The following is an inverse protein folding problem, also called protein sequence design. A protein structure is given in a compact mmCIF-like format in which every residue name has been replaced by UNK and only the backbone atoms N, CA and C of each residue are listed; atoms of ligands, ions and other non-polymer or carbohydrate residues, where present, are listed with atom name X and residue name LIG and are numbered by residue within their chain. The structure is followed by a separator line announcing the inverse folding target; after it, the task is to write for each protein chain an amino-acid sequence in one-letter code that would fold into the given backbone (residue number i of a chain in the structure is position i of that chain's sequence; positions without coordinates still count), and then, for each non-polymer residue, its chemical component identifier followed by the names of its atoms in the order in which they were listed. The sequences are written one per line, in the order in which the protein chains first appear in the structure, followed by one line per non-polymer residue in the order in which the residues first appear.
data_IF_356443047698
#
_entry.id   IF_356443047698
#
_cell.length_a   1.000
_cell.length_b   1.000
_cell.length_c   1.000
_cell.angle_alpha   90.00
_cell.angle_beta   90.00
_cell.angle_gamma   90.00
#
_symmetry.space_group_name_H-M   'P 1'
#
loop_
_entity.id
_entity.type
_entity.pdbx_description
1 polymer ?
#
# COMPACT_ATOMS: atom_id res chain seq x y z
N UNK A 1 10.65 40.44 -20.62
CA UNK A 1 10.59 38.58 -20.69
C UNK A 1 9.80 38.36 -19.75
N UNK A 2 8.97 37.71 -20.86
CA UNK A 2 7.69 36.81 -20.33
C UNK A 2 8.14 35.24 -20.27
N UNK A 3 8.29 35.00 -18.71
CA UNK A 3 8.65 34.05 -18.45
C UNK A 3 7.29 32.80 -19.37
N UNK A 4 7.56 31.68 -19.94
CA UNK A 4 6.29 31.16 -20.72
C UNK A 4 5.96 30.09 -19.50
N UNK A 5 4.83 30.30 -19.39
CA UNK A 5 4.15 28.97 -18.09
C UNK A 5 4.29 27.55 -18.37
N UNK A 6 4.75 27.45 -19.68
CA UNK A 6 4.63 26.04 -19.89
C UNK A 6 5.71 24.74 -19.33
N UNK A 7 6.85 25.30 -18.86
CA UNK A 7 7.64 24.45 -18.45
C UNK A 7 7.12 24.01 -16.94
N UNK A 8 6.02 24.61 -16.68
CA UNK A 8 6.13 23.92 -14.90
C UNK A 8 4.71 22.64 -15.89
N UNK A 9 4.24 22.89 -16.41
CA UNK A 9 3.18 21.70 -16.96
C UNK A 9 3.78 20.73 -17.28
N UNK A 10 4.87 20.59 -17.75
CA UNK A 10 5.70 19.41 -18.23
C UNK A 10 6.85 19.10 -17.27
N UNK A 11 7.07 19.70 -15.69
CA UNK A 11 7.52 19.15 -14.86
C UNK A 11 6.05 18.23 -14.31
N UNK A 12 5.41 19.04 -13.97
CA UNK A 12 3.86 17.96 -13.43
C UNK A 12 3.79 16.70 -14.14
N UNK A 13 3.57 16.60 -15.34
CA UNK A 13 3.33 15.63 -16.42
C UNK A 13 4.69 14.49 -16.07
N UNK A 14 5.83 15.05 -16.16
CA UNK A 14 7.01 14.20 -15.97
C UNK A 14 7.33 13.54 -14.48
N UNK A 15 6.37 13.79 -13.14
CA UNK A 15 6.12 13.67 -12.17
C UNK A 15 5.32 12.57 -12.07
N UNK A 16 4.47 12.73 -13.02
CA UNK A 16 3.18 11.45 -12.80
C UNK A 16 3.25 10.38 -13.58
N UNK A 17 4.40 10.40 -14.47
CA UNK A 17 4.55 9.59 -15.09
C UNK A 17 5.68 8.42 -14.41
N UNK A 18 6.47 9.34 -13.42
CA UNK A 18 7.76 8.49 -12.55
C UNK A 18 6.91 7.92 -11.46
N UNK A 19 5.44 7.39 -11.15
CA UNK A 19 5.11 6.71 -10.24
C UNK A 19 5.43 5.41 -10.66
N UNK A 20 6.33 4.23 -10.58
CA UNK A 20 6.10 3.10 -11.03
C UNK A 20 4.52 2.51 -10.39
N UNK A 21 3.74 1.61 -11.82
CA UNK A 21 2.51 1.40 -11.13
C UNK A 21 3.08 0.01 -11.03
N UNK A 22 2.94 -0.08 -9.59
CA UNK A 22 3.63 -1.37 -9.02
C UNK A 22 2.47 -2.29 -9.79
N UNK A 23 2.96 -3.42 -9.60
CA UNK A 23 2.35 -4.81 -10.36
C UNK A 23 1.66 -5.38 -9.40
N UNK A 24 -0.06 -5.45 -9.55
CA UNK A 24 -1.07 -5.94 -8.69
C UNK A 24 -0.15 -7.11 -7.78
N UNK A 25 0.58 -6.70 -6.99
CA UNK A 25 1.30 -7.76 -6.11
C UNK A 25 0.10 -8.25 -4.92
N UNK A 26 -0.14 -9.60 -4.70
CA UNK A 26 -1.05 -9.37 -3.47
C UNK A 26 -0.76 -8.40 -2.37
N UNK A 27 -1.71 -7.91 -1.77
CA UNK A 27 -1.25 -7.06 -0.63
C UNK A 27 -1.01 -8.20 0.60
N UNK A 28 0.47 -8.21 0.68
CA UNK A 28 0.83 -9.15 2.23
C UNK A 28 0.87 -8.13 3.40
N UNK A 29 0.57 -6.96 3.79
CA UNK A 29 1.34 -6.00 4.89
C UNK A 29 -0.29 -5.53 4.79
N UNK A 30 -0.12 -6.17 6.59
CA UNK A 30 -1.89 -5.64 7.56
C UNK A 30 -1.36 -5.12 8.56
N UNK A 31 -1.81 -3.61 8.74
CA UNK A 31 -1.49 -2.81 10.18
C UNK A 31 -2.84 -2.91 10.98
N UNK A 32 -2.70 -3.02 12.38
CA UNK A 32 -3.69 -2.92 13.39
C UNK A 32 -3.53 -2.00 14.56
N UNK A 33 -4.41 -0.98 14.75
CA UNK A 33 -3.99 -0.21 15.59
C UNK A 33 -5.22 -0.72 16.92
N UNK A 34 -4.20 -1.03 18.05
CA UNK A 34 -4.77 -0.74 19.43
C UNK A 34 -3.97 -0.69 20.65
N UNK A 35 -4.70 -0.39 21.56
CA UNK A 35 -4.09 0.07 22.90
C UNK A 35 -3.13 1.23 22.74
N UNK A 36 -3.27 1.93 21.58
CA UNK A 36 -2.27 2.97 21.04
C UNK A 36 -1.01 2.68 20.36
N UNK A 37 -0.54 1.42 20.04
CA UNK A 37 0.35 0.73 19.05
C UNK A 37 -0.13 0.16 17.83
N UNK A 38 0.66 0.37 17.03
CA UNK A 38 0.16 0.21 15.76
C UNK A 38 0.98 -1.25 15.76
N UNK A 39 0.50 -2.22 15.15
CA UNK A 39 0.84 -4.18 15.41
C UNK A 39 0.74 -3.93 13.59
N UNK A 40 1.97 -4.14 13.04
CA UNK A 40 2.13 -4.41 11.64
C UNK A 40 2.74 -5.88 11.52
N UNK A 41 2.29 -6.18 10.70
CA UNK A 41 2.53 -7.67 9.91
C UNK A 41 2.29 -7.61 8.06
N UNK A 42 4.41 -8.15 8.13
CA UNK A 42 4.57 -8.44 6.69
C UNK A 42 4.97 -9.79 6.73
N UNK A 43 3.70 -10.42 5.71
CA UNK A 43 3.82 -11.91 5.84
C UNK A 43 5.14 -12.16 4.48
N UNK A 44 5.16 -11.57 3.63
CA UNK A 44 6.16 -11.51 2.52
C UNK A 44 7.59 -10.99 2.83
N UNK A 45 7.55 -9.95 3.91
CA UNK A 45 9.47 -9.38 4.21
C UNK A 45 10.84 -10.90 4.45
N UNK A 46 11.16 -10.74 3.54
CA UNK A 46 12.28 -11.54 4.17
C UNK A 46 12.65 -11.58 4.99
N UNK A 47 13.02 -12.45 6.11
CA UNK A 47 13.13 -12.42 7.45
C UNK A 47 15.09 -13.72 7.70
N UNK A 48 15.13 -13.44 8.61
CA UNK A 48 16.97 -14.15 8.87
C UNK A 48 16.02 -15.63 8.66
N UNK A 49 16.69 -16.52 7.57
CA UNK A 49 16.33 -18.13 7.33
C UNK A 49 14.76 -18.22 6.75
N UNK A 50 14.08 -17.12 6.13
CA UNK A 50 13.07 -17.35 5.57
C UNK A 50 13.18 -16.20 4.40
N UNK A 51 13.81 -16.09 3.09
CA UNK A 51 14.07 -15.03 2.24
C UNK A 51 12.97 -14.38 1.39
N UNK A 52 11.88 -15.45 1.70
CA UNK A 52 10.70 -15.31 0.46
C UNK A 52 9.55 -14.98 2.00
N UNK A 53 9.50 -14.61 3.23
CA UNK A 53 8.50 -14.91 4.22
C UNK A 53 8.00 -15.65 4.43
N UNK A 54 6.83 -15.75 4.81
CA UNK A 54 5.59 -16.37 5.12
C UNK A 54 5.37 -17.76 3.42
N UNK A 55 6.05 -17.41 2.31
CA UNK A 55 6.66 -18.03 1.20
C UNK A 55 6.87 -19.48 1.49
N UNK A 56 6.52 -20.24 1.07
CA UNK A 56 6.72 -21.91 0.69
C UNK A 56 8.09 -21.79 -0.31
N UNK A 57 9.36 -22.39 -0.02
CA UNK A 57 10.56 -22.25 -0.47
C UNK A 57 10.19 -23.42 -2.19
N UNK A 58 9.68 -24.46 -1.43
CA UNK A 58 8.59 -24.99 -3.03
C UNK A 58 7.94 -24.27 -3.90
N UNK A 59 7.39 -23.19 -3.21
CA UNK A 59 6.50 -23.11 -4.17
C UNK A 59 5.03 -23.23 -3.91
N UNK A 60 4.63 -24.21 -3.03
CA UNK A 60 3.67 -24.54 -2.12
C UNK A 60 3.67 -24.82 -1.24
N UNK A 61 2.26 -25.11 -0.05
CA UNK A 61 2.13 -25.95 0.98
C UNK A 61 1.11 -27.00 0.52
N UNK A 62 0.66 -27.95 1.33
CA UNK A 62 0.48 -29.06 1.12
C UNK A 62 -0.04 -29.51 2.18
N UNK A 63 -1.86 -30.02 2.35
CA UNK A 63 -2.13 -30.65 3.64
C UNK A 63 -3.09 -31.30 3.38
N UNK A 64 -2.49 -32.73 3.82
CA UNK A 64 -3.65 -33.98 3.91
C UNK A 64 -4.78 -33.60 4.98
N UNK A 65 -5.88 -34.16 4.63
CA UNK A 65 -6.89 -34.39 5.29
C UNK A 65 -7.50 -35.50 4.64
N UNK A 66 -8.60 -36.01 5.11
CA UNK A 66 -9.55 -37.46 5.07
C UNK A 66 -10.23 -37.24 3.34
N UNK A 67 -9.70 -37.84 2.71
CA UNK A 67 -10.11 -37.65 1.28
C UNK A 67 -9.77 -36.32 0.27
N UNK A 68 -9.08 -35.59 1.14
CA UNK A 68 -8.80 -34.21 0.60
C UNK A 68 -7.39 -33.96 0.58
N UNK A 69 -7.23 -33.00 -0.45
CA UNK A 69 -5.99 -32.64 -0.24
C UNK A 69 -6.21 -31.08 -0.95
N UNK A 70 -5.14 -30.39 0.04
CA UNK A 70 -5.04 -29.01 0.06
C UNK A 70 -3.73 -28.58 -0.21
N UNK A 71 -3.32 -27.81 -1.71
CA UNK A 71 -2.25 -26.72 -2.20
C UNK A 71 -2.26 -25.62 -1.64
N UNK A 72 -1.19 -24.96 -1.35
CA UNK A 72 -1.86 -23.48 -1.05
C UNK A 72 -0.71 -23.00 -1.09
N UNK A 73 -0.23 -21.55 -1.35
CA UNK A 73 0.54 -20.12 -1.44
C UNK A 73 0.32 -19.12 -0.79
N UNK A 74 0.84 -18.52 0.24
CA UNK A 74 0.55 -17.14 1.14
C UNK A 74 0.94 -16.24 0.00
N UNK A 75 0.66 -15.17 -0.30
CA UNK A 75 1.25 -13.69 -1.04
C UNK A 75 1.33 -13.89 -2.50
N UNK A 76 1.07 -15.33 -3.43
CA UNK A 76 1.33 -15.29 -4.72
C UNK A 76 0.40 -16.52 -4.62
N UNK A 77 0.55 -16.60 -6.18
CA UNK A 77 0.31 -17.88 -6.72
C UNK A 77 1.32 -18.90 -6.44
N UNK A 78 0.27 -20.26 -6.79
CA UNK A 78 1.38 -21.30 -6.55
C UNK A 78 2.35 -21.92 -7.32
N UNK A 79 3.68 -22.57 -8.05
CA UNK A 79 4.50 -22.58 -8.71
C UNK A 79 4.66 -23.98 -8.12
N UNK A 80 4.76 -25.27 -8.69
CA UNK A 80 4.82 -26.48 -8.77
C UNK A 80 6.23 -27.42 -9.29
N UNK A 81 7.52 -27.21 -8.67
CA UNK A 81 8.89 -27.63 -9.56
C UNK A 81 8.68 -28.97 -8.75
N UNK A 82 7.86 -29.81 -8.47
CA UNK A 82 7.61 -31.12 -8.08
C UNK A 82 6.43 -31.38 -7.56
N UNK A 83 5.96 -32.51 -7.62
CA UNK A 83 4.96 -33.49 -7.24
C UNK A 83 3.41 -32.43 -7.41
N UNK A 84 3.02 -32.35 -8.66
CA UNK A 84 2.06 -31.21 -9.28
C UNK A 84 0.60 -32.29 -9.17
N UNK A 85 -0.11 -31.28 -8.90
CA UNK A 85 -1.65 -32.51 -8.76
C UNK A 85 -2.38 -32.74 -9.57
N UNK A 86 -2.24 -34.39 -9.66
CA UNK A 86 -3.13 -34.61 -10.56
C UNK A 86 -4.90 -34.64 -10.44
N UNK A 87 -5.58 -34.15 -11.44
CA UNK A 87 -6.65 -33.46 -11.30
C UNK A 87 -7.13 -33.92 -12.95
N UNK A 88 -8.58 -34.28 -12.57
CA UNK A 88 -9.13 -34.54 -13.98
C UNK A 88 -9.78 -33.43 -14.71
N UNK A 89 -10.17 -32.16 -13.56
CA UNK A 89 -10.24 -31.24 -14.67
C UNK A 89 -9.58 -30.08 -13.73
N UNK A 90 -9.03 -29.14 -14.30
CA UNK A 90 -8.28 -27.95 -13.80
C UNK A 90 -8.40 -25.99 -14.75
N UNK A 91 -9.62 -26.21 -15.17
CA UNK A 91 -9.57 -25.20 -16.44
C UNK A 91 -9.20 -23.73 -15.40
N UNK A 92 -10.04 -23.46 -14.52
CA UNK A 92 -9.60 -22.14 -13.83
C UNK A 92 -8.05 -22.15 -13.20
N UNK A 93 -7.11 -23.25 -13.31
CA UNK A 93 -6.01 -22.63 -12.73
C UNK A 93 -4.73 -23.50 -13.23
N UNK A 94 -4.16 -23.13 -14.58
CA UNK A 94 -3.42 -23.30 -15.11
C UNK A 94 -3.62 -23.99 -16.34
N UNK A 95 -4.87 -25.02 -16.86
CA UNK A 95 -5.32 -26.07 -17.37
C UNK A 95 -4.79 -27.34 -17.40
N UNK A 96 -4.97 -27.96 -17.95
CA UNK A 96 -4.24 -29.82 -17.72
C UNK A 96 -2.77 -29.73 -17.75
N UNK A 97 -1.82 -29.12 -18.25
CA UNK A 97 -0.63 -29.37 -18.32
C UNK A 97 0.15 -28.82 -16.99
N UNK A 98 -0.86 -28.02 -16.51
CA UNK A 98 -0.35 -26.73 -15.36
C UNK A 98 -1.13 -26.78 -14.00
N UNK A 99 -1.70 -27.90 -13.82
CA UNK A 99 -3.15 -28.05 -12.81
C UNK A 99 -2.47 -26.90 -11.54
N UNK A 100 -3.26 -26.18 -10.82
CA UNK A 100 -2.99 -25.46 -9.97
C UNK A 100 -1.78 -24.09 -9.95
N UNK A 101 -1.41 -23.96 -10.94
CA UNK A 101 -0.28 -22.97 -11.13
C UNK A 101 -1.03 -21.32 -11.66
N UNK A 102 -0.85 -20.58 -10.60
CA UNK A 102 -1.38 -19.60 -10.83
C UNK A 102 -2.61 -19.19 -10.13
N UNK A 103 -3.04 -20.17 -9.84
CA UNK A 103 -4.18 -20.33 -8.33
C UNK A 103 -3.29 -20.17 -6.87
N UNK A 104 -3.79 -19.33 -5.66
CA UNK A 104 -3.47 -19.57 -4.51
C UNK A 104 -3.53 -20.31 -3.61
N UNK A 105 -5.00 -21.29 -4.18
CA UNK A 105 -5.13 -22.36 -3.00
C UNK A 105 -6.29 -22.73 -3.93
N UNK A 106 -5.78 -24.40 -4.18
CA UNK A 106 -6.69 -25.85 -5.07
C UNK A 106 -6.55 -26.76 -4.04
N UNK A 107 -8.37 -27.01 -4.14
CA UNK A 107 -8.52 -28.34 -3.28
C UNK A 107 -8.53 -29.78 -4.42
N UNK A 108 -8.34 -30.92 -3.79
CA UNK A 108 -8.40 -32.32 -4.67
C UNK A 108 -9.27 -33.02 -3.77
N UNK A 109 -10.66 -33.22 -4.34
CA UNK A 109 -11.67 -34.43 -3.59
C UNK A 109 -11.26 -36.08 -4.28
N UNK A 110 -10.42 -36.67 -3.77
CA UNK A 110 -11.13 -37.95 -4.85
C UNK A 110 -12.50 -38.74 -4.29
N UNK A 111 -13.13 -38.94 -5.44
CA UNK A 111 -14.46 -39.18 -6.29
C UNK A 111 -13.83 -39.93 -6.93
N UNK A 112 -14.38 -41.43 -6.75
CA UNK A 112 -14.47 -42.81 -6.97
C UNK A 112 -13.38 -43.09 -7.81
N UNK A 113 -12.19 -42.71 -7.05
CA UNK A 113 -10.76 -43.30 -7.59
C UNK A 113 -10.16 -42.12 -8.63
N UNK A 114 -10.83 -40.84 -8.38
CA UNK A 114 -10.31 -39.64 -9.52
C UNK A 114 -10.16 -38.44 -8.18
N UNK A 115 -9.25 -37.75 -8.63
CA UNK A 115 -9.27 -36.34 -7.86
C UNK A 115 -9.72 -35.19 -8.88
N UNK A 116 -10.64 -34.77 -8.11
CA UNK A 116 -11.38 -33.55 -8.88
C UNK A 116 -11.05 -32.03 -8.48
N UNK A 117 -10.59 -31.79 -8.97
CA UNK A 117 -9.57 -30.44 -8.47
C UNK A 117 -10.76 -28.91 -8.30
N UNK A 118 -10.86 -28.46 -7.34
CA UNK A 118 -11.55 -27.24 -7.52
C UNK A 118 -10.63 -25.39 -6.76
N UNK A 119 -10.34 -24.37 -7.73
CA UNK A 119 -10.00 -23.34 -7.48
C UNK A 119 -10.64 -22.50 -6.03
N UNK A 120 -9.86 -22.58 -4.80
CA UNK A 120 -10.49 -21.99 -3.51
C UNK A 120 -10.34 -20.99 -3.06
N UNK A 121 -8.88 -20.28 -3.81
CA UNK A 121 -8.33 -19.32 -3.52
C UNK A 121 -7.24 -18.55 -4.83
N UNK A 122 -7.59 -17.50 -5.03
CA UNK A 122 -6.56 -16.35 -5.86
C UNK A 122 -5.43 -15.01 -4.72
N UNK A 123 -4.53 -15.21 -5.46
CA UNK A 123 -3.89 -14.08 -4.67
C UNK A 123 -4.38 -12.68 -5.06
N UNK A 124 -5.58 -12.28 -5.95
CA UNK A 124 -6.21 -11.43 -6.25
C UNK A 124 -6.78 -10.96 -5.13
N UNK A 125 -7.62 -11.88 -4.50
CA UNK A 125 -8.85 -12.12 -3.03
C UNK A 125 -8.28 -12.72 -2.00
N UNK A 126 -7.55 -12.16 -1.68
CA UNK A 126 -6.50 -12.35 -0.34
C UNK A 126 -6.97 -11.40 0.45
N UNK A 127 -7.43 -11.23 1.81
CA UNK A 127 -7.78 -10.45 2.82
C UNK A 127 -7.29 -11.30 4.02
N UNK A 128 -6.96 -10.18 4.64
CA UNK A 128 -5.66 -10.53 5.99
C UNK A 128 -6.70 -9.92 6.74
N UNK A 129 -6.43 -10.52 8.16
CA UNK A 129 -6.88 -10.23 9.67
C UNK A 129 -6.61 -10.47 10.33
N UNK A 130 -6.50 -9.74 11.78
CA UNK A 130 -6.24 -10.43 13.02
C UNK A 130 -7.21 -11.75 13.53
N UNK A 131 -6.69 -12.27 14.18
CA UNK A 131 -7.31 -13.62 14.71
C UNK A 131 -7.76 -13.27 16.10
N UNK A 132 -6.62 -12.50 16.85
CA UNK A 132 -7.86 -11.82 18.04
C UNK A 132 -7.66 -10.73 18.36
N UNK A 133 -8.55 -9.52 18.52
CA UNK A 133 -8.43 -8.27 18.83
C UNK A 133 -8.05 -7.74 20.02
N UNK A 134 -8.01 -8.49 21.06
CA UNK A 134 -7.71 -8.74 22.12
C UNK A 134 -6.20 -8.77 22.43
N UNK A 135 -5.70 -9.89 21.48
CA UNK A 135 -4.12 -10.16 21.61
C UNK A 135 -3.72 -10.68 20.53
N UNK A 136 -3.28 -9.46 19.90
CA UNK A 136 -2.80 -8.93 18.19
C UNK A 136 -1.41 -9.64 18.49
N UNK A 137 -0.74 -10.14 19.23
CA UNK A 137 0.42 -11.30 19.25
C UNK A 137 0.15 -12.90 18.71
N UNK A 138 -0.80 -12.91 18.72
CA UNK A 138 -1.30 -14.36 18.48
C UNK A 138 -0.67 -14.66 16.54
N UNK A 139 -1.04 -13.60 15.88
CA UNK A 139 -1.09 -13.60 14.52
C UNK A 139 -1.89 -13.18 13.49
N UNK A 140 -1.95 -13.52 12.56
CA UNK A 140 -3.02 -13.28 11.63
C UNK A 140 -3.72 -14.26 10.64
N UNK A 141 -5.29 -14.00 9.81
CA UNK A 141 -5.69 -15.38 9.28
C UNK A 141 -5.65 -14.66 8.12
N UNK A 142 -4.99 -15.24 7.29
CA UNK A 142 -5.13 -14.55 5.70
C UNK A 142 -6.60 -15.81 4.93
N UNK A 143 -6.96 -14.69 4.42
CA UNK A 143 -8.09 -15.77 3.66
C UNK A 143 -8.07 -15.32 1.92
N UNK A 144 -8.17 -16.24 1.66
CA UNK A 144 -8.63 -16.37 0.24
C UNK A 144 -9.87 -16.93 -0.48
N UNK A 145 -10.24 -16.29 -1.69
CA UNK A 145 -11.71 -17.00 -2.21
C UNK A 145 -11.44 -17.02 -3.71
N UNK A 146 -12.42 -18.18 -4.26
CA UNK A 146 -12.53 -17.83 -5.53
C UNK A 146 -13.72 -17.60 -5.72
N UNK A 147 -13.98 -16.61 -7.02
CA UNK A 147 -15.34 -16.17 -7.40
C UNK A 147 -16.06 -17.13 -8.14
N UNK A 148 -16.09 -18.81 -8.12
CA UNK A 148 -16.39 -19.57 -9.17
C UNK A 148 -17.76 -18.95 -9.63
N UNK A 149 -18.22 -19.46 -10.50
CA UNK A 149 -19.88 -19.32 -11.22
C UNK A 149 -20.72 -19.79 -10.39
N UNK A 150 -20.07 -20.92 -9.83
CA UNK A 150 -21.82 -21.50 -8.76
C UNK A 150 -21.30 -21.85 -6.97
N UNK A 151 -20.27 -21.42 -6.72
CA UNK A 151 -19.88 -21.57 -5.34
C UNK A 151 -19.02 -20.69 -4.93
N UNK A 152 -19.28 -19.88 -4.38
CA UNK A 152 -18.27 -19.21 -3.14
C UNK A 152 -16.98 -19.76 -2.19
N UNK A 153 -16.16 -20.65 -2.88
CA UNK A 153 -15.25 -21.83 -1.60
C UNK A 153 -13.97 -20.51 -1.20
N UNK A 154 -13.52 -20.78 -0.44
CA UNK A 154 -12.67 -19.82 0.81
C UNK A 154 -11.61 -20.89 1.47
N UNK A 155 -10.15 -20.58 1.50
CA UNK A 155 -9.01 -21.14 2.12
C UNK A 155 -9.12 -19.97 3.16
N UNK A 156 -8.49 -20.32 4.36
CA UNK A 156 -8.93 -19.33 5.64
C UNK A 156 -7.58 -20.19 6.58
N UNK A 157 -6.08 -19.79 6.32
CA UNK A 157 -4.72 -19.68 6.86
C UNK A 157 -4.67 -18.96 7.84
N UNK A 158 -4.92 -19.43 9.24
CA UNK A 158 -3.94 -19.30 10.46
C UNK A 158 -2.74 -19.02 10.45
N UNK A 159 -2.09 -17.99 10.41
CA UNK A 159 -0.53 -17.74 10.50
C UNK A 159 -0.26 -17.65 11.98
N UNK A 160 0.02 -18.23 12.96
CA UNK A 160 0.24 -18.28 14.45
C UNK A 160 1.63 -17.10 14.59
N UNK A 161 2.16 -16.26 15.26
CA UNK A 161 3.47 -15.90 15.48
C UNK A 161 4.03 -17.26 16.20
N UNK A 162 5.03 -17.63 15.96
CA UNK A 162 6.47 -18.28 16.04
C UNK A 162 7.96 -17.74 16.43
N UNK A 163 8.44 -16.72 17.11
CA UNK A 163 9.58 -16.33 16.28
C UNK A 163 11.13 -17.20 16.46
N UNK A 164 10.71 -18.77 16.69
CA UNK A 164 11.90 -19.44 17.01
C UNK A 164 11.71 -20.40 15.63
N UNK A 165 10.64 -20.53 14.89
CA UNK A 165 10.39 -21.73 13.86
C UNK A 165 9.55 -21.74 12.95
N UNK A 166 9.39 -22.16 11.80
CA UNK A 166 8.63 -22.69 11.37
C UNK A 166 7.98 -24.18 11.29
N UNK A 167 6.56 -23.80 11.43
CA UNK A 167 6.02 -25.11 11.79
C UNK A 167 4.57 -25.41 10.64
N UNK A 168 5.02 -25.96 9.52
CA UNK A 168 4.37 -26.35 8.25
C UNK A 168 2.54 -26.32 8.38
N UNK A 169 1.44 -26.87 7.64
CA UNK A 169 0.06 -26.75 8.15
C UNK A 169 -0.25 -27.75 8.61
N UNK A 170 -0.82 -28.18 9.71
CA UNK A 170 -1.07 -29.30 10.24
C UNK A 170 -2.04 -30.08 10.18
N UNK A 171 -3.04 -28.82 10.52
CA UNK A 171 -4.77 -29.33 10.57
C UNK A 171 -5.21 -29.27 8.90
N UNK A 172 -6.42 -29.36 9.02
CA UNK A 172 -7.26 -29.48 8.23
C UNK A 172 -8.91 -29.27 8.95
N UNK A 173 -9.27 -28.14 8.78
CA UNK A 173 -11.03 -27.99 8.87
C UNK A 173 -11.81 -28.02 7.75
N UNK A 174 -12.81 -28.22 8.13
CA UNK A 174 -13.64 -27.95 6.46
C UNK A 174 -15.13 -27.51 7.62
N UNK A 175 -15.51 -26.44 6.81
CA UNK A 175 -16.89 -25.79 7.12
C UNK A 175 -17.80 -25.49 6.43
N UNK A 176 -19.09 -25.77 6.28
CA UNK A 176 -19.78 -25.86 4.98
C UNK A 176 -19.32 -26.89 3.39
N UNK A 177 -20.10 -26.28 2.69
CA UNK A 177 -19.45 -27.45 1.53
C UNK A 177 -18.30 -27.00 0.88
N UNK A 178 -17.88 -25.68 1.25
CA UNK A 178 -16.13 -25.51 0.60
C UNK A 178 -15.17 -24.51 0.87
N UNK A 179 -15.67 -24.38 2.19
CA UNK A 179 -14.85 -23.58 2.87
C UNK A 179 -13.73 -24.15 3.80
N UNK A 180 -12.77 -24.09 3.64
CA UNK A 180 -11.13 -24.81 4.84
C UNK A 180 -10.43 -24.05 5.50
N UNK A 181 -9.96 -24.47 6.16
CA UNK A 181 -9.29 -23.75 7.25
C UNK A 181 -7.79 -24.76 7.52
N UNK A 182 -7.01 -24.01 7.94
CA UNK A 182 -5.54 -24.44 8.06
C UNK A 182 -4.92 -23.59 9.19
N UNK A 183 -3.76 -24.47 9.70
CA UNK A 183 -3.14 -23.37 10.71
C UNK A 183 -1.43 -23.49 10.78
N UNK A 184 -0.66 -22.83 10.63
CA UNK A 184 0.89 -23.46 10.36
C UNK A 184 0.87 -21.93 11.30
N UNK A 185 2.62 -22.20 11.87
CA UNK A 185 3.12 -21.36 12.55
C UNK A 185 4.66 -20.61 11.81
N UNK A 186 4.92 -19.38 11.95
CA UNK A 186 5.82 -18.90 11.33
C UNK A 186 6.23 -17.56 11.76
N UNK A 187 7.22 -17.38 12.10
CA UNK A 187 7.64 -15.61 12.59
C UNK A 187 7.10 -14.75 11.63
N UNK A 188 6.93 -14.65 10.30
CA UNK A 188 6.31 -13.83 9.71
C UNK A 188 4.63 -13.54 10.21
N UNK A 189 4.05 -14.52 10.86
CA UNK A 189 2.65 -13.89 11.81
C UNK A 189 3.26 -13.41 12.71
N UNK A 190 4.26 -12.82 13.52
CA UNK A 190 4.92 -12.01 14.39
C UNK A 190 4.88 -10.16 13.90
N UNK A 191 3.96 -9.59 14.77
CA UNK A 191 3.71 -8.60 15.19
C UNK A 191 4.61 -7.84 14.95
N UNK A 192 5.33 -6.17 14.33
CA UNK A 192 6.33 -5.08 14.79
C UNK A 192 5.49 -4.48 15.44
N UNK A 193 5.48 -4.03 16.39
CA UNK A 193 5.44 -3.08 17.60
C UNK A 193 5.82 -1.95 17.18
N UNK A 194 5.38 -0.88 16.44
CA UNK A 194 5.66 0.60 16.32
C UNK A 194 4.36 1.75 17.28
N UNK A 195 5.03 2.27 18.64
CA UNK A 195 4.40 2.95 19.55
C UNK A 195 4.11 4.37 18.68
N UNK A 196 2.83 4.50 18.42
CA UNK A 196 2.00 5.57 17.69
C UNK A 196 2.29 6.76 19.04
N UNK A 197 3.50 7.58 19.14
CA UNK A 197 3.66 8.50 19.52
C UNK A 197 2.16 9.68 19.47
N UNK A 198 1.33 9.48 20.02
CA UNK A 198 0.08 10.37 19.27
C UNK A 198 0.79 12.01 19.55
N UNK A 199 1.94 12.56 19.73
CA UNK A 199 2.44 14.14 19.78
C UNK A 199 2.57 14.10 18.28
N UNK A 200 2.06 14.24 17.04
CA UNK A 200 1.84 14.77 16.18
C UNK A 200 2.66 16.23 16.22
N UNK A 201 3.94 15.99 15.69
CA UNK A 201 5.01 17.20 15.33
C UNK A 201 4.27 17.52 13.74
N UNK A 202 3.79 16.39 13.14
CA UNK A 202 2.77 16.69 11.87
C UNK A 202 2.16 18.29 11.93
N UNK A 203 0.92 18.47 12.67
CA UNK A 203 0.40 19.27 12.82
C UNK A 203 1.01 20.70 12.75
N UNK A 204 1.74 20.56 13.83
CA UNK A 204 2.74 22.04 14.00
C UNK A 204 3.24 22.26 12.85
N UNK A 205 4.12 20.97 12.36
CA UNK A 205 5.02 21.11 11.45
C UNK A 205 4.54 21.76 10.00
N UNK A 206 3.65 21.36 9.72
CA UNK A 206 2.52 21.90 9.19
C UNK A 206 2.02 23.44 9.10
N UNK A 207 1.33 23.85 10.75
CA UNK A 207 0.67 24.70 11.10
C UNK A 207 2.19 26.26 11.06
N UNK A 208 3.46 25.52 11.12
CA UNK A 208 5.22 26.35 11.33
C UNK A 208 5.72 26.64 9.20
N UNK A 209 5.08 25.74 8.42
CA UNK A 209 4.93 26.33 7.02
C UNK A 209 4.02 27.01 6.70
N UNK A 210 2.74 26.91 6.87
CA UNK A 210 1.52 27.69 6.67
C UNK A 210 2.03 29.57 6.91
N UNK A 211 2.39 28.94 8.30
CA UNK A 211 3.13 30.87 8.75
C UNK A 211 3.82 31.20 8.27
N UNK A 212 4.90 30.38 7.98
CA UNK A 212 6.30 30.85 6.78
C UNK A 212 5.36 31.48 5.37
N UNK A 213 4.95 30.57 4.61
CA UNK A 213 4.41 30.89 3.22
C UNK A 213 3.10 32.54 3.30
N UNK A 214 2.79 32.53 4.88
CA UNK A 214 1.61 33.74 4.93
C UNK A 214 2.72 34.75 5.22
N UNK A 215 4.05 34.64 5.34
CA UNK A 215 4.87 35.93 6.04
C UNK A 215 5.55 35.77 5.12
N UNK A 216 6.19 35.28 4.28
CA UNK A 216 6.90 35.43 3.06
C UNK A 216 6.08 36.22 1.66
N UNK A 217 4.83 35.56 1.51
CA UNK A 217 3.71 35.85 0.89
C UNK A 217 3.81 37.77 1.15
N UNK A 218 3.23 38.14 2.63
CA UNK A 218 3.08 38.98 3.43
C UNK A 218 3.78 40.04 2.80
N UNK A 219 5.35 39.80 3.10
CA UNK A 219 6.43 40.27 2.77
C UNK A 219 6.68 40.70 1.56
N UNK A 220 6.11 39.72 0.39
CA UNK A 220 6.56 40.42 -1.02
C UNK A 220 5.23 40.88 -1.27
N UNK A 221 3.97 40.74 -0.54
CA UNK A 221 3.51 41.78 -0.85
C UNK A 221 3.59 43.47 -0.93
N UNK A 222 4.09 43.62 1.04
CA UNK A 222 4.80 44.62 1.55
C UNK A 222 5.86 45.40 0.63
N UNK A 223 6.35 45.01 0.12
CA UNK A 223 8.10 45.00 -0.73
C UNK A 223 7.29 45.75 -2.23
N UNK A 224 6.20 44.86 -2.32
CA UNK A 224 5.69 45.46 -4.12
C UNK A 224 4.93 46.71 -3.43
N UNK A 225 4.23 47.03 -2.77
CA UNK A 225 3.06 48.07 -1.74
C UNK A 225 4.32 49.26 -1.73
N UNK A 226 5.63 48.90 -1.14
CA UNK A 226 6.42 50.40 -0.86
C UNK A 226 7.07 50.72 -2.37
N UNK A 227 7.42 49.69 -3.03
CA UNK A 227 8.13 49.81 -4.51
C UNK A 227 6.68 51.16 -5.24
N UNK A 228 5.80 50.45 -5.04
CA UNK A 228 4.21 51.69 -5.61
C UNK A 228 4.39 52.89 -4.91
N UNK A 229 4.64 53.41 -3.82
CA UNK A 229 4.47 54.03 -2.99
C UNK A 229 5.40 55.36 -3.08
N UNK A 230 7.01 54.53 -3.63
CA UNK A 230 7.87 55.34 -3.90
C UNK A 230 7.89 55.86 -4.77
N UNK A 231 7.39 55.02 -6.29
CA UNK A 231 7.42 55.22 -7.54
C UNK A 231 6.02 56.84 -7.64
N UNK A 232 5.20 56.17 -6.84
CA UNK A 232 3.98 57.34 -6.98
C UNK A 232 5.00 58.68 -6.13
N UNK A 233 5.28 58.72 -5.18
CA UNK A 233 6.19 59.73 -4.15
C UNK A 233 7.11 60.71 -5.37
N UNK A 234 7.91 59.52 -6.35
CA UNK A 234 9.08 60.64 -7.38
C UNK A 234 8.24 61.24 -8.56
N UNK A 235 6.97 60.40 -8.64
CA UNK A 235 6.46 61.42 -9.72
C UNK A 235 5.54 62.25 -9.21
N UNK A 236 5.15 62.27 -8.29
CA UNK A 236 4.41 64.05 -7.26
C UNK A 236 5.50 64.87 -7.36
N UNK A 237 7.02 63.96 -6.87
CA UNK A 237 7.97 65.04 -6.92
C UNK A 237 8.49 65.85 -7.92
N UNK A 238 8.60 65.17 -9.24
CA UNK A 238 8.73 65.59 -10.48
C UNK A 238 7.32 66.54 -10.94
N UNK A 239 6.11 66.24 -10.91
CA UNK A 239 5.01 66.85 -10.68
C UNK A 239 4.95 68.37 -10.32
N UNK A 240 5.86 68.69 -9.26
CA UNK A 240 5.67 69.81 -8.21
C UNK A 240 6.82 70.70 -8.58
N UNK A 241 8.07 69.89 -9.26
CA UNK A 241 9.11 70.61 -9.85
C UNK A 241 8.78 71.40 -11.20
N UNK A 242 8.05 71.19 -11.91
CA UNK A 242 7.15 71.51 -13.30
C UNK A 242 5.69 72.53 -12.53
N UNK A 243 5.06 72.84 -12.21
CA UNK A 243 4.58 73.21 -11.25
C UNK A 243 5.63 74.89 -10.55
N UNK A 244 6.73 74.94 -9.82
CA UNK A 244 7.19 75.93 -9.30
C UNK A 244 8.42 76.61 -10.47
N UNK A 245 8.64 75.82 -11.47
CA UNK A 245 9.17 76.72 -12.64
C UNK A 245 8.28 77.68 -13.63
N UNK A 246 7.02 78.16 -13.65
CA UNK A 246 6.79 79.02 -14.02
C UNK A 246 6.71 80.45 -12.76
N UNK A 247 6.86 80.46 -11.78
CA UNK A 247 6.59 81.34 -11.21
C UNK A 247 8.06 82.25 -10.49
N UNK A 248 8.83 81.86 -11.28
CA UNK A 248 10.08 82.33 -10.31
C UNK A 248 10.69 83.38 -12.14
N UNK A 249 10.38 83.38 -13.08
CA UNK A 249 10.17 84.03 -13.78
C UNK A 249 9.43 85.38 -14.39
N UNK A 250 8.54 85.67 -12.91
CA UNK A 250 7.47 86.70 -12.76
C UNK A 250 7.86 87.67 -12.28
N UNK A 251 9.05 87.79 -11.52
CA UNK A 251 9.39 88.63 -10.50
C UNK A 251 10.57 89.48 -10.79
N UNK A 252 11.08 89.26 -12.17
CA UNK A 252 12.83 90.19 -12.36
C UNK A 252 12.82 90.99 -13.61
N UNK A 253 11.54 92.04 -13.63
CA UNK A 253 11.37 92.98 -14.57
C UNK A 253 10.53 94.19 -13.88
N UNK A 254 10.89 94.42 -12.53
CA UNK A 254 10.80 96.16 -12.38
C UNK A 254 11.82 96.89 -11.32
N UNK A 255 12.39 97.13 -11.84
CA UNK A 255 13.21 98.47 -11.36
C UNK A 255 14.42 98.93 -12.22
#
# INVERSE_FOLDING_TARGET
MVFRGDSLKWVVVALTILHPVDPLSANCHFSFVGDYKLYDFSLDTPIPLYPHGVQSEDGFYKVVGNKTVIWFQLCDGMIFNHDPPRCVDCSDCGGPSHCGMGCSALVAKNTGGYDVCTNIGRASSMDINIIDKNNPHIGVIVKMSSNGLNENCSLSVSVICDPYGFQGPYSLEKTGTCNYGTVLKHPSGCAKIVHVSGKGWGWFATFLIILYQIWTFGLAYLSKHKVCLLLYCTNLGDLLKVIEAPILLSTSERA
#
